data_IF_802290975164
#
_entry.id   IF_802290975164
#
_cell.length_a   1.000
_cell.length_b   1.000
_cell.length_c   1.000
_cell.angle_alpha   90.00
_cell.angle_beta   90.00
_cell.angle_gamma   90.00
#
_symmetry.space_group_name_H-M   'P 1'
#
loop_
_entity.id
_entity.type
_entity.pdbx_description
1 polymer ?
#
# COMPACT_ATOMS: atom_id res chain seq x y z
N UNK A 1 -2.85 19.98 -14.19
CA UNK A 1 -2.88 18.74 -14.78
C UNK A 1 -1.37 17.70 -13.60
N UNK A 2 -1.41 17.49 -13.74
CA UNK A 2 -0.29 16.38 -12.83
C UNK A 2 0.13 15.53 -14.48
N UNK A 3 1.36 15.80 -14.49
CA UNK A 3 2.32 14.81 -15.79
C UNK A 3 1.89 13.34 -15.19
N UNK A 4 1.38 12.34 -16.43
CA UNK A 4 1.45 11.05 -15.83
C UNK A 4 2.57 10.58 -15.49
N UNK A 5 3.66 10.98 -16.14
CA UNK A 5 5.20 10.54 -15.58
C UNK A 5 5.01 10.82 -13.87
N UNK A 6 4.80 11.93 -13.07
CA UNK A 6 4.96 11.74 -11.77
C UNK A 6 3.51 11.00 -11.28
N UNK A 7 2.51 10.27 -12.05
CA UNK A 7 1.48 9.19 -11.31
C UNK A 7 2.35 8.46 -11.44
N UNK A 8 2.50 7.75 -12.73
CA UNK A 8 3.52 6.83 -12.63
C UNK A 8 4.84 6.11 -11.79
N UNK A 9 5.71 7.55 -11.42
CA UNK A 9 6.51 7.47 -10.06
C UNK A 9 6.00 7.30 -8.90
N UNK A 10 4.81 8.17 -8.53
CA UNK A 10 4.73 8.07 -7.06
C UNK A 10 4.08 6.45 -7.10
N UNK A 11 3.23 6.15 -8.06
CA UNK A 11 2.56 4.78 -7.80
C UNK A 11 3.98 3.49 -8.12
N UNK A 12 4.90 3.51 -8.54
CA UNK A 12 6.15 3.06 -8.51
C UNK A 12 6.79 2.69 -6.82
N UNK A 13 7.11 4.50 -6.53
CA UNK A 13 7.16 4.27 -5.02
C UNK A 13 6.85 3.36 -4.13
N UNK A 14 5.20 3.68 -3.97
CA UNK A 14 4.13 2.94 -3.24
C UNK A 14 4.18 1.45 -3.28
N UNK A 15 4.53 0.82 -4.80
CA UNK A 15 4.92 -0.29 -5.14
C UNK A 15 5.68 -0.85 -4.24
N UNK A 16 7.02 -0.12 -4.23
CA UNK A 16 8.13 -0.53 -3.85
C UNK A 16 8.32 -0.84 -2.34
N UNK A 17 7.70 0.54 -1.62
CA UNK A 17 7.93 0.54 -0.12
C UNK A 17 7.02 -0.35 0.54
N UNK A 18 5.70 -0.73 -0.27
CA UNK A 18 4.68 -1.77 0.60
C UNK A 18 5.40 -2.99 -0.35
N UNK A 19 6.19 -3.72 -1.06
CA UNK A 19 6.91 -4.57 -1.03
C UNK A 19 7.97 -5.18 -0.38
N UNK A 20 8.42 -3.94 -0.17
CA UNK A 20 9.73 -4.18 0.62
C UNK A 20 9.16 -4.55 2.57
N UNK A 21 7.99 -3.76 2.76
CA UNK A 21 7.46 -3.86 4.24
C UNK A 21 6.61 -5.51 4.15
N UNK A 22 5.82 -5.70 2.76
CA UNK A 22 5.51 -7.01 2.86
C UNK A 22 6.81 -8.39 2.82
N UNK A 23 7.70 -8.09 2.76
CA UNK A 23 8.79 -8.83 2.70
C UNK A 23 10.28 -8.83 3.40
N UNK A 24 9.72 -7.96 4.59
CA UNK A 24 10.54 -7.16 5.40
C UNK A 24 11.44 -8.37 6.00
N UNK A 25 10.66 -9.44 6.76
CA UNK A 25 10.56 -10.33 7.58
C UNK A 25 11.97 -11.34 7.01
N UNK A 26 12.40 -11.19 5.50
CA UNK A 26 12.83 -12.05 4.73
C UNK A 26 14.18 -11.71 4.66
N UNK A 27 14.36 -10.27 4.43
CA UNK A 27 15.39 -9.42 4.42
C UNK A 27 16.18 -10.24 5.94
N UNK A 28 18.04 -10.47 5.34
CA UNK A 28 19.26 -10.69 5.99
C UNK A 28 19.32 -8.83 7.17
N UNK A 29 19.32 -9.47 8.31
CA UNK A 29 19.50 -8.59 9.39
C UNK A 29 20.12 -7.36 9.07
N UNK A 30 21.68 -7.45 8.54
CA UNK A 30 22.21 -6.38 7.87
C UNK A 30 21.68 -5.77 7.06
N UNK A 31 20.76 -6.57 5.59
CA UNK A 31 20.01 -5.04 4.69
C UNK A 31 18.99 -4.75 5.26
N UNK A 32 17.96 -5.18 6.29
CA UNK A 32 17.05 -4.60 6.67
C UNK A 32 17.79 -3.06 7.86
N UNK A 33 19.08 -3.23 8.51
CA UNK A 33 18.98 -2.38 9.10
C UNK A 33 20.06 -1.13 8.18
N UNK A 34 20.41 -1.45 6.83
CA UNK A 34 20.85 -0.59 6.16
C UNK A 34 20.06 0.03 5.39
N UNK A 35 18.65 -0.79 4.76
CA UNK A 35 17.95 -0.48 4.50
C UNK A 35 16.70 1.06 5.42
N UNK A 36 16.65 0.52 7.21
CA UNK A 36 16.23 1.67 7.77
C UNK A 36 17.19 2.65 8.48
N UNK A 37 18.55 2.60 8.19
CA UNK A 37 19.47 3.89 8.12
C UNK A 37 19.17 4.70 7.01
N UNK A 38 19.34 4.28 6.00
CA UNK A 38 19.02 4.70 4.54
C UNK A 38 17.49 5.55 4.20
N UNK A 39 16.55 4.77 5.01
CA UNK A 39 15.13 6.02 5.12
C UNK A 39 15.31 7.00 6.02
N UNK A 40 15.97 6.21 7.50
CA UNK A 40 16.02 7.34 8.32
C UNK A 40 16.82 8.84 8.13
N UNK A 41 18.12 8.70 6.97
CA UNK A 41 19.36 9.61 6.42
C UNK A 41 17.76 10.84 5.46
N UNK A 42 17.03 9.73 4.53
CA UNK A 42 15.82 10.58 4.13
C UNK A 42 15.66 11.74 4.85
N UNK A 43 15.04 10.67 5.45
CA UNK A 43 13.85 11.95 6.48
C UNK A 43 15.26 12.86 7.12
N UNK A 44 15.86 12.96 7.20
CA UNK A 44 17.20 14.10 8.07
C UNK A 44 16.77 14.71 6.58
N UNK A 45 17.46 14.41 5.52
CA UNK A 45 17.18 15.01 4.40
C UNK A 45 16.48 16.16 4.12
N UNK A 46 15.16 15.45 4.19
CA UNK A 46 14.11 15.85 3.71
C UNK A 46 13.81 16.89 4.75
N UNK A 47 14.08 17.04 5.98
CA UNK A 47 13.93 17.91 7.25
C UNK A 47 15.00 19.26 6.80
N UNK A 48 16.14 18.78 6.64
CA UNK A 48 17.14 20.02 6.22
C UNK A 48 16.46 20.94 4.62
N UNK A 49 15.74 20.45 3.63
CA UNK A 49 14.85 20.93 2.66
C UNK A 49 13.85 21.62 3.34
N UNK A 50 12.79 21.12 4.37
CA UNK A 50 11.69 21.75 5.10
C UNK A 50 12.26 22.96 5.39
N UNK A 51 13.50 23.07 6.36
CA UNK A 51 14.01 23.82 6.94
C UNK A 51 14.45 24.83 6.23
N UNK A 52 15.08 24.60 4.71
CA UNK A 52 15.79 25.89 4.29
C UNK A 52 14.70 25.97 3.16
N UNK A 53 13.34 25.22 2.86
CA UNK A 53 12.42 26.25 2.00
C UNK A 53 11.47 27.27 2.85
N UNK A 54 12.20 27.65 3.67
CA UNK A 54 11.42 28.75 4.88
C UNK A 54 10.91 30.24 3.84
N UNK A 55 11.33 30.63 2.73
CA UNK A 55 11.18 31.72 1.67
C UNK A 55 10.27 31.66 1.14
N UNK A 56 9.36 30.29 0.60
CA UNK A 56 8.20 29.96 0.16
C UNK A 56 7.13 29.43 0.31
N UNK A 57 6.50 30.83 1.19
CA UNK A 57 5.46 30.64 2.59
C UNK A 57 4.02 30.62 2.17
N UNK A 58 3.32 30.22 0.63
CA UNK A 58 2.10 30.50 0.22
C UNK A 58 2.23 29.29 -0.83
N UNK A 59 1.36 28.62 -0.24
CA UNK A 59 0.27 27.40 -0.84
C UNK A 59 -0.86 27.68 -0.47
N UNK A 60 -2.35 27.42 -1.83
CA UNK A 60 -3.18 26.92 -1.03
C UNK A 60 -3.36 26.31 -0.65
N UNK A 61 -4.32 25.68 0.51
CA UNK A 61 -4.59 24.72 1.52
C UNK A 61 -6.27 24.96 1.69
N UNK A 62 -6.97 23.05 1.46
CA UNK A 62 -8.28 23.58 1.34
C UNK A 62 -7.89 22.38 3.00
N UNK A 63 -9.03 22.57 4.31
CA UNK A 63 -8.63 21.93 5.49
C UNK A 63 -10.02 22.59 6.02
N UNK A 64 -11.07 21.10 6.70
CA UNK A 64 -11.83 21.07 7.54
C UNK A 64 -11.18 20.57 9.74
N UNK A 65 -11.86 21.69 10.10
CA UNK A 65 -10.98 21.18 11.28
C UNK A 65 -11.98 20.10 12.25
N UNK A 66 -10.89 19.10 13.13
CA UNK A 66 -11.37 18.88 14.06
C UNK A 66 -12.72 18.16 14.55
N UNK A 67 -13.20 19.49 14.90
CA UNK A 67 -13.78 19.93 16.24
C UNK A 67 -14.93 21.35 15.12
N UNK A 68 -15.48 21.09 13.91
CA UNK A 68 -16.52 22.21 13.67
C UNK A 68 -17.20 22.14 12.19
N UNK A 69 -17.89 22.99 11.49
CA UNK A 69 -18.31 22.68 10.61
C UNK A 69 -18.19 24.20 9.73
N UNK A 70 -17.06 24.14 9.36
CA UNK A 70 -16.40 25.06 8.56
C UNK A 70 -14.72 25.02 7.22
N UNK A 71 -15.78 25.63 6.48
CA UNK A 71 -14.58 25.25 5.01
C UNK A 71 -13.50 26.18 5.33
N UNK A 72 -12.52 26.47 5.77
CA UNK A 72 -11.72 27.70 5.07
C UNK A 72 -10.74 27.45 3.90
N UNK A 73 -10.90 28.27 3.30
CA UNK A 73 -10.06 28.53 2.23
C UNK A 73 -8.86 29.90 2.73
N UNK A 74 -8.17 30.05 2.79
CA UNK A 74 -7.31 30.34 4.01
C UNK A 74 -5.92 30.41 3.01
N UNK A 75 -4.71 31.54 3.08
CA UNK A 75 -3.79 31.30 2.85
C UNK A 75 -2.72 31.13 4.26
N UNK A 76 -2.75 29.69 4.04
CA UNK A 76 -2.07 29.08 5.53
C UNK A 76 -0.48 29.14 5.26
N UNK A 77 0.13 30.27 6.07
CA UNK A 77 1.94 30.51 5.67
C UNK A 77 2.46 29.51 6.44
N UNK A 78 2.04 28.67 6.78
CA UNK A 78 2.70 26.72 7.15
C UNK A 78 2.81 26.09 5.85
N UNK A 79 2.18 26.08 5.01
CA UNK A 79 1.24 24.60 4.53
C UNK A 79 2.49 24.51 2.98
N UNK A 80 3.65 25.49 2.66
CA UNK A 80 4.58 24.59 1.71
C UNK A 80 5.36 23.68 1.94
N UNK A 81 5.93 24.24 3.59
CA UNK A 81 6.87 23.17 4.20
C UNK A 81 6.33 22.09 4.99
N UNK A 82 4.87 22.04 4.83
CA UNK A 82 4.07 20.79 5.65
C UNK A 82 4.40 19.44 5.15
N UNK A 83 4.79 19.68 3.61
CA UNK A 83 4.85 18.44 2.79
C UNK A 83 6.30 17.48 3.42
N UNK A 84 7.09 18.36 3.68
CA UNK A 84 8.80 17.69 3.75
C UNK A 84 8.70 17.27 5.21
N UNK A 85 7.72 18.06 6.52
CA UNK A 85 7.86 17.96 7.61
C UNK A 85 6.95 15.96 7.78
N UNK A 86 6.30 16.09 6.36
CA UNK A 86 5.11 14.71 6.75
C UNK A 86 5.74 13.69 6.01
N UNK A 87 6.92 13.95 4.97
CA UNK A 87 7.15 13.29 4.78
C UNK A 87 8.55 12.64 5.58
N UNK A 88 9.55 13.38 6.17
CA UNK A 88 10.26 13.48 7.36
C UNK A 88 9.89 12.63 8.36
N UNK A 89 8.92 12.60 8.79
CA UNK A 89 8.38 11.50 9.96
C UNK A 89 7.60 10.34 9.36
N UNK A 90 7.41 10.19 8.73
CA UNK A 90 7.38 8.82 7.74
C UNK A 90 8.87 8.39 7.44
N UNK A 91 9.62 8.59 7.34
CA UNK A 91 10.63 8.15 6.81
C UNK A 91 11.48 7.84 8.30
N UNK A 92 11.41 8.92 9.33
CA UNK A 92 11.71 8.80 10.35
C UNK A 92 11.35 7.41 11.42
N UNK A 93 9.81 7.50 11.10
CA UNK A 93 8.79 6.39 11.73
C UNK A 93 9.68 4.96 11.46
N UNK A 94 9.70 5.35 10.17
CA UNK A 94 9.81 3.41 9.09
C UNK A 94 11.12 2.63 9.38
N UNK A 95 12.25 4.10 9.50
CA UNK A 95 13.20 3.88 9.70
C UNK A 95 13.67 3.38 10.83
N UNK A 96 13.07 4.13 12.11
CA UNK A 96 13.30 3.93 13.51
C UNK A 96 12.66 2.60 14.02
N UNK A 97 11.37 2.61 13.60
CA UNK A 97 10.50 1.19 13.51
C UNK A 97 11.36 -0.76 12.32
N UNK A 98 12.24 -0.11 11.52
CA UNK A 98 13.26 -0.76 10.93
C UNK A 98 14.26 -1.48 11.90
N UNK A 99 14.47 -0.51 12.21
CA UNK A 99 16.23 -0.48 13.60
C UNK A 99 15.38 -1.22 14.79
N UNK A 100 14.20 -0.81 15.08
CA UNK A 100 13.50 -1.19 16.52
C UNK A 100 13.30 -2.94 16.72
N UNK A 101 12.77 -3.34 15.44
CA UNK A 101 12.40 -4.60 14.95
C UNK A 101 13.11 -5.63 15.06
N UNK A 102 13.08 -6.81 16.28
CA UNK A 102 14.22 -7.36 16.62
C UNK A 102 14.11 -8.60 15.14
N UNK A 103 15.11 -9.79 15.06
CA UNK A 103 15.44 -10.34 13.79
C UNK A 103 13.97 -11.47 14.59
N UNK A 104 14.01 -11.74 15.25
CA UNK A 104 12.85 -12.78 15.72
C UNK A 104 11.12 -12.15 15.40
N UNK A 105 11.31 -10.85 15.84
CA UNK A 105 9.71 -10.82 15.78
C UNK A 105 9.66 -10.18 14.27
N UNK A 106 10.75 -10.36 13.07
CA UNK A 106 10.73 -9.96 11.91
C UNK A 106 10.68 -11.41 11.18
N UNK A 107 11.23 -11.96 11.71
CA UNK A 107 10.94 -13.80 11.04
C UNK A 107 9.36 -14.02 11.99
N UNK A 108 9.01 -13.98 12.71
CA UNK A 108 7.32 -14.35 13.67
C UNK A 108 6.50 -13.29 11.98
N UNK A 109 6.49 -12.28 11.92
CA UNK A 109 6.01 -11.56 10.92
C UNK A 109 5.78 -12.66 9.43
N UNK A 110 7.11 -13.15 8.90
CA UNK A 110 6.98 -13.65 7.72
C UNK A 110 6.10 -14.53 7.77
N UNK A 111 6.27 -15.30 8.53
CA UNK A 111 5.23 -16.63 8.68
C UNK A 111 3.65 -16.40 8.89
N UNK A 112 3.61 -14.90 8.72
CA UNK A 112 2.08 -14.23 8.75
C UNK A 112 1.43 -13.48 7.73
N UNK A 113 1.74 -13.77 6.52
CA UNK A 113 1.79 -12.92 5.43
C UNK A 113 0.68 -12.79 5.03
N UNK A 114 -1.02 -12.92 5.33
CA UNK A 114 -2.27 -12.63 5.26
C UNK A 114 -1.76 -11.46 6.95
N UNK A 115 -1.46 -11.71 7.58
CA UNK A 115 -1.61 -10.68 9.02
C UNK A 115 -1.02 -9.58 8.24
N UNK A 116 0.34 -9.55 8.39
CA UNK A 116 1.24 -8.30 7.67
C UNK A 116 0.34 -7.74 6.42
N UNK A 117 -0.01 -8.49 5.34
CA UNK A 117 -0.66 -7.45 4.63
C UNK A 117 -1.82 -7.22 5.10
N UNK A 118 -2.80 -7.51 5.92
CA UNK A 118 -3.90 -6.61 6.92
C UNK A 118 -3.38 -5.29 7.18
N UNK A 119 -2.30 -5.77 8.41
CA UNK A 119 -2.07 -4.51 8.85
C UNK A 119 -1.22 -3.77 8.25
N UNK A 120 -0.55 -3.63 7.31
CA UNK A 120 0.17 -2.65 6.19
C UNK A 120 -1.32 -1.79 5.27
N UNK A 121 -2.12 -2.41 4.99
CA UNK A 121 -3.26 -1.84 4.43
C UNK A 121 -4.22 -0.85 5.94
N UNK A 122 -4.35 -1.19 6.89
CA UNK A 122 -4.46 -0.41 8.05
C UNK A 122 -3.60 0.39 8.37
N UNK A 123 -2.50 0.17 8.06
CA UNK A 123 -1.50 1.89 8.50
C UNK A 123 -1.76 2.62 7.41
N UNK A 124 -2.12 2.16 5.96
CA UNK A 124 -1.92 3.07 5.04
C UNK A 124 -3.39 3.42 5.03
N UNK A 125 -4.40 2.96 5.50
CA UNK A 125 -5.50 3.51 5.62
C UNK A 125 -5.49 4.88 6.71
N UNK A 126 -5.04 4.28 7.79
CA UNK A 126 -4.89 4.97 8.93
C UNK A 126 -3.95 6.50 8.30
N UNK A 127 -2.69 6.14 8.21
CA UNK A 127 -1.97 7.38 7.57
C UNK A 127 -3.30 8.47 6.09
N UNK A 128 -3.82 7.88 5.53
CA UNK A 128 -4.64 8.46 3.91
C UNK A 128 -5.76 8.96 5.17
N UNK A 129 -6.07 8.71 6.32
CA UNK A 129 -7.20 9.62 6.78
C UNK A 129 -6.78 10.74 7.75
N UNK A 130 -5.55 10.33 8.23
CA UNK A 130 -4.47 11.51 8.94
C UNK A 130 -4.17 12.71 8.00
N UNK A 131 -3.66 11.97 6.77
CA UNK A 131 -3.42 13.18 5.83
C UNK A 131 -4.30 13.98 5.20
N UNK A 132 -5.85 13.58 5.49
CA UNK A 132 -6.96 14.51 5.37
C UNK A 132 -7.63 15.45 6.18
N UNK A 133 -7.03 14.91 7.91
CA UNK A 133 -7.37 15.89 8.76
C UNK A 133 -5.89 16.73 9.49
N UNK A 134 -4.72 16.43 8.87
CA UNK A 134 -3.89 17.53 8.39
C UNK A 134 -3.78 18.66 6.84
N UNK A 135 -5.24 18.40 6.33
CA UNK A 135 -5.30 19.37 5.07
C UNK A 135 -4.24 18.99 3.98
N UNK A 136 -3.30 17.64 4.08
CA UNK A 136 -2.56 17.33 3.26
C UNK A 136 -3.28 17.66 1.87
N UNK A 137 -1.70 18.16 0.60
CA UNK A 137 -1.83 18.15 -0.58
C UNK A 137 -3.05 16.61 -1.04
N UNK A 138 -3.91 16.82 -1.93
CA UNK A 138 -4.90 16.18 -1.99
C UNK A 138 -4.07 14.88 -2.99
N UNK A 139 -3.08 15.22 -3.98
CA UNK A 139 -2.16 14.27 -4.19
C UNK A 139 -1.69 13.44 -3.20
N UNK A 140 -1.31 13.54 -2.15
CA UNK A 140 -0.88 12.81 -1.43
C UNK A 140 -1.52 12.20 -0.63
N UNK A 141 -2.99 12.48 -0.12
CA UNK A 141 -4.09 11.51 0.50
C UNK A 141 -4.40 10.57 -0.90
N UNK A 142 -4.16 11.00 -1.96
CA UNK A 142 -4.73 9.65 -3.11
C UNK A 142 -3.59 8.91 -3.32
N UNK A 143 -1.88 9.05 -2.80
CA UNK A 143 -1.27 8.39 -3.76
C UNK A 143 -1.19 6.86 -2.40
N UNK A 144 -1.62 7.58 -1.47
CA UNK A 144 -1.95 6.84 0.13
C UNK A 144 -2.82 6.00 -0.28
N UNK A 145 -3.33 5.09 -0.96
CA UNK A 145 -4.56 4.11 -1.27
C UNK A 145 -4.21 2.66 -1.17
N UNK A 146 -5.57 2.22 -0.24
CA UNK A 146 -5.33 0.50 0.23
C UNK A 146 -5.47 0.31 -1.49
N UNK A 147 -6.29 0.96 -2.48
CA UNK A 147 -6.64 0.78 -3.92
C UNK A 147 -5.41 -0.11 -4.81
N UNK A 148 -4.60 0.84 -4.08
CA UNK A 148 -3.04 0.59 -4.98
C UNK A 148 -2.52 -0.86 -4.68
N UNK A 149 -2.59 -1.02 -3.21
CA UNK A 149 -1.32 -2.41 -2.31
C UNK A 149 -1.73 -3.63 -2.92
N UNK A 150 -3.18 -4.02 -3.57
CA UNK A 150 -3.85 -5.07 -3.68
C UNK A 150 -2.52 -5.93 -5.00
N UNK A 151 -2.85 -5.06 -6.14
CA UNK A 151 -1.44 -5.58 -6.91
C UNK A 151 -0.13 -6.37 -6.27
N UNK A 152 0.51 -5.38 -5.47
CA UNK A 152 1.78 -5.97 -5.06
C UNK A 152 1.38 -7.13 -3.78
N UNK A 153 0.30 -6.94 -2.90
CA UNK A 153 -0.22 -7.69 -2.10
C UNK A 153 -0.04 -9.32 -3.20
N UNK A 154 -1.22 -9.81 -3.94
CA UNK A 154 -0.77 -10.62 -4.88
C UNK A 154 0.58 -10.69 -5.46
N UNK A 155 1.11 -10.40 -5.87
CA UNK A 155 2.57 -10.89 -6.63
C UNK A 155 3.54 -11.40 -5.23
N UNK A 156 3.48 -10.37 -4.25
CA UNK A 156 3.80 -11.23 -2.90
C UNK A 156 3.77 -12.89 -2.44
N UNK A 157 2.02 -12.69 -2.79
CA UNK A 157 1.36 -14.23 -2.08
C UNK A 157 1.59 -15.33 -3.32
N UNK A 158 1.93 -14.87 -4.13
CA UNK A 158 2.13 -15.63 -5.49
C UNK A 158 3.64 -16.27 -5.36
N UNK A 159 4.89 -15.10 -5.49
CA UNK A 159 5.64 -15.46 -5.03
C UNK A 159 5.79 -16.96 -3.60
N UNK A 160 5.10 -16.26 -2.52
CA UNK A 160 5.20 -17.41 -1.39
C UNK A 160 4.38 -18.28 -1.74
N UNK A 161 3.23 -18.74 -2.41
CA UNK A 161 3.09 -19.53 -2.46
C UNK A 161 3.63 -20.81 -3.89
N UNK A 162 4.72 -20.28 -4.35
CA UNK A 162 5.37 -21.32 -4.97
C UNK A 162 6.49 -21.58 -4.42
N UNK A 163 7.18 -20.90 -4.04
CA UNK A 163 8.51 -21.06 -2.91
C UNK A 163 8.15 -22.56 -1.93
N UNK A 164 6.70 -22.42 -1.36
CA UNK A 164 5.94 -23.23 -1.05
C UNK A 164 5.41 -24.50 -1.77
N UNK A 165 5.41 -24.22 -2.26
CA UNK A 165 4.72 -25.34 -3.55
C UNK A 165 3.54 -25.31 -3.76
N UNK A 166 3.04 -24.58 -3.25
CA UNK A 166 1.44 -24.02 -3.19
C UNK A 166 0.89 -23.68 -4.68
N UNK A 167 -0.68 -24.38 -4.88
CA UNK A 167 -1.31 -23.73 -6.38
C UNK A 167 -1.59 -22.35 -6.20
N UNK A 168 -1.94 -22.51 -7.15
CA UNK A 168 -3.17 -20.69 -7.45
C UNK A 168 -4.54 -20.43 -6.66
N UNK A 169 -4.75 -22.15 -5.70
CA UNK A 169 -5.97 -21.66 -5.41
C UNK A 169 -5.55 -21.71 -3.81
N UNK A 170 -4.38 -21.64 -3.41
CA UNK A 170 -3.80 -21.22 -1.65
C UNK A 170 -3.59 -19.40 -2.28
N UNK A 171 -2.95 -18.83 -3.07
CA UNK A 171 -2.96 -17.37 -3.56
C UNK A 171 -4.48 -16.82 -3.59
N UNK A 172 -5.33 -17.28 -4.00
CA UNK A 172 -7.13 -16.45 -4.04
C UNK A 172 -7.70 -16.85 -2.49
N UNK A 173 -7.22 -17.96 -1.81
CA UNK A 173 -7.65 -18.07 -0.59
C UNK A 173 -6.55 -16.83 0.02
N UNK A 174 -5.82 -16.51 0.26
CA UNK A 174 -5.28 -15.99 0.95
C UNK A 174 -5.61 -14.24 0.63
N UNK A 175 -5.66 -13.79 -0.89
CA UNK A 175 -6.64 -12.78 -1.10
C UNK A 175 -8.08 -12.88 -1.04
N UNK A 176 -8.15 -13.76 -0.76
CA UNK A 176 -10.10 -13.43 -0.40
C UNK A 176 -9.60 -13.21 1.64
N UNK A 177 -8.88 -13.86 2.19
CA UNK A 177 -8.95 -13.26 3.35
C UNK A 177 -8.46 -11.91 3.61
N UNK A 178 -7.25 -11.79 2.84
CA UNK A 178 -6.96 -10.14 2.40
C UNK A 178 -8.16 -9.18 2.38
N UNK A 179 -8.48 -9.63 1.49
CA UNK A 179 -9.33 -8.54 1.05
C UNK A 179 -10.49 -8.00 1.99
N UNK A 180 -11.41 -9.36 2.94
CA UNK A 180 -12.46 -9.39 3.60
C UNK A 180 -11.92 -8.82 4.55
N UNK A 181 -10.81 -9.35 4.97
CA UNK A 181 -10.33 -8.50 6.70
C UNK A 181 -10.34 -6.88 6.56
N UNK A 182 -9.18 -6.36 5.63
CA UNK A 182 -8.77 -4.84 4.84
C UNK A 182 -10.46 -4.40 4.56
N UNK A 183 -10.78 -4.89 3.80
CA UNK A 183 -12.40 -4.26 3.59
C UNK A 183 -13.08 -3.65 4.53
N UNK A 184 -13.48 -5.00 5.48
CA UNK A 184 -14.26 -4.96 6.67
C UNK A 184 -14.04 -4.16 7.82
N UNK A 185 -12.91 -3.93 7.82
CA UNK A 185 -12.08 -2.78 8.40
C UNK A 185 -11.96 -1.17 7.83
N UNK A 186 -11.92 -1.25 6.50
CA UNK A 186 -12.23 0.30 5.68
C UNK A 186 -13.95 0.14 6.02
N UNK A 187 -15.02 -0.77 5.91
CA UNK A 187 -16.18 -0.40 6.29
C UNK A 187 -16.28 -0.27 7.50
N UNK A 188 -16.14 -0.52 8.74
CA UNK A 188 -15.78 0.18 9.95
C UNK A 188 -15.66 1.52 10.29
N UNK A 189 -14.67 1.66 9.65
CA UNK A 189 -14.01 2.98 9.68
C UNK A 189 -15.09 4.23 8.98
N UNK A 190 -15.66 3.66 8.11
CA UNK A 190 -16.78 4.50 7.55
C UNK A 190 -17.88 4.86 8.02
N UNK A 191 -18.45 3.69 8.57
CA UNK A 191 -19.42 3.89 9.51
C UNK A 191 -18.95 4.52 10.90
N UNK A 192 -18.19 4.84 11.49
CA UNK A 192 -17.82 5.43 12.54
C UNK A 192 -17.01 7.09 11.91
N UNK A 193 -16.68 7.41 11.25
CA UNK A 193 -16.31 8.36 10.20
C UNK A 193 -17.46 9.29 9.88
N UNK A 194 -18.74 8.15 9.45
CA UNK A 194 -20.25 9.12 8.54
C UNK A 194 -20.97 9.29 10.23
N UNK A 195 -21.04 8.23 11.43
CA UNK A 195 -21.69 8.82 12.39
C UNK A 195 -21.34 10.21 12.86
N UNK A 196 -19.63 9.90 13.27
CA UNK A 196 -19.33 11.07 13.96
C UNK A 196 -19.18 12.08 12.91
N UNK A 197 -19.94 12.65 12.02
CA UNK A 197 -19.41 13.74 10.71
C UNK A 197 -17.94 13.90 11.32
N UNK A 198 -17.35 13.19 10.88
CA UNK A 198 -15.48 13.17 10.86
C UNK A 198 -14.99 14.33 9.84
N UNK A 199 -15.48 14.38 8.67
CA UNK A 199 -14.89 15.13 7.37
C UNK A 199 -13.62 14.71 7.19
N UNK A 200 -14.10 13.44 6.53
CA UNK A 200 -12.84 12.69 5.97
C UNK A 200 -13.77 11.89 4.93
N UNK A 201 -12.46 11.25 3.68
CA UNK A 201 -13.27 10.80 2.49
C UNK A 201 -14.13 9.43 2.97
N UNK A 202 -13.93 8.95 4.03
CA UNK A 202 -14.60 8.00 4.84
C UNK A 202 -15.73 8.67 5.35
N UNK A 203 -16.22 9.88 5.50
CA UNK A 203 -17.14 10.77 6.34
C UNK A 203 -18.33 10.93 5.08
N UNK A 204 -19.45 9.87 4.66
CA UNK A 204 -20.76 10.27 3.61
C UNK A 204 -21.28 11.06 4.08
N UNK A 205 -21.33 11.75 5.39
CA UNK A 205 -22.83 12.63 5.88
C UNK A 205 -22.79 13.50 4.91
N UNK A 206 -21.62 14.64 4.24
CA UNK A 206 -22.40 15.17 3.27
C UNK A 206 -23.41 14.30 1.83
N UNK A 207 -22.84 13.37 1.74
CA UNK A 207 -23.73 12.39 0.64
C UNK A 207 -24.97 12.21 0.63
N UNK A 208 -26.03 13.54 0.56
CA UNK A 208 -27.73 13.62 0.77
C UNK A 208 -28.52 12.92 -0.10
N UNK A 209 -27.96 12.85 -1.31
CA UNK A 209 -28.85 12.28 -2.40
C UNK A 209 -27.92 11.45 -3.31
N UNK A 210 -28.16 10.41 -4.51
CA UNK A 210 -27.88 9.49 -5.39
C UNK A 210 -28.93 9.05 -6.48
N UNK A 211 -28.09 9.19 -7.67
CA UNK A 211 -28.95 9.23 -8.63
C UNK A 211 -28.52 7.64 -9.37
N UNK A 212 -29.17 6.64 -9.56
CA UNK A 212 -29.46 5.35 -9.85
C UNK A 212 -29.63 5.37 -10.94
N UNK A 213 -29.66 5.04 -12.46
CA UNK A 213 -30.66 4.71 -13.51
C UNK A 213 -31.85 5.67 -13.59
N UNK A 214 -31.56 6.70 -13.04
CA UNK A 214 -32.69 7.89 -13.21
C UNK A 214 -33.21 7.82 -11.68
N UNK A 215 -33.10 6.94 -10.80
CA UNK A 215 -34.01 7.38 -9.82
C UNK A 215 -33.33 7.93 -9.00
N UNK A 216 -33.75 8.83 -8.39
CA UNK A 216 -33.58 9.23 -6.84
C UNK A 216 -33.57 8.68 -5.69
N UNK A 217 -32.34 8.47 -4.80
CA UNK A 217 -32.50 8.46 -3.53
C UNK A 217 -31.90 9.33 -2.60
N UNK A 218 -32.71 9.38 -1.61
CA UNK A 218 -32.67 10.63 -0.45
C UNK A 218 -32.25 9.45 1.03
N UNK A 219 -30.86 10.33 1.30
CA UNK A 219 -30.67 10.20 3.10
C UNK A 219 -30.84 10.65 3.58
N UNK A 220 -30.71 10.59 4.84
CA UNK A 220 -30.51 11.18 6.44
C UNK A 220 -29.10 11.31 6.74
N UNK A 221 -28.17 12.27 6.67
CA UNK A 221 -26.80 12.77 6.95
C UNK A 221 -26.61 12.06 8.31
N UNK A 222 -25.75 10.63 8.15
CA UNK A 222 -25.01 10.06 8.91
C UNK A 222 -26.56 9.30 9.25
N UNK A 223 -27.44 8.83 8.76
CA UNK A 223 -28.38 7.75 9.03
C UNK A 223 -28.01 6.32 8.42
N UNK A 224 -28.93 5.69 9.59
CA UNK A 224 -28.52 3.94 9.02
C UNK A 224 -28.48 3.49 7.72
N UNK A 225 -29.17 3.81 7.12
CA UNK A 225 -30.06 3.76 5.56
C UNK A 225 -28.08 4.18 4.61
N UNK A 226 -27.89 5.28 5.51
CA UNK A 226 -26.33 5.94 4.08
C UNK A 226 -25.45 5.22 4.22
N UNK A 227 -25.04 4.94 5.59
CA UNK A 227 -24.22 3.91 6.30
C UNK A 227 -23.81 2.69 5.60
N UNK A 228 -25.13 1.85 5.43
CA UNK A 228 -25.13 0.45 4.78
C UNK A 228 -25.19 0.43 3.27
N UNK A 229 -25.98 1.92 2.82
CA UNK A 229 -26.01 0.86 1.32
C UNK A 229 -24.96 2.10 0.58
N UNK A 230 -24.51 2.99 1.24
CA UNK A 230 -23.25 3.96 0.46
C UNK A 230 -21.65 3.43 1.32
N UNK A 231 -21.96 3.12 2.26
CA UNK A 231 -20.74 2.68 3.20
C UNK A 231 -20.39 1.46 2.98
N UNK A 232 -21.16 0.46 3.67
CA UNK A 232 -20.67 -1.19 4.07
C UNK A 232 -20.52 -1.89 2.78
N UNK A 233 -21.95 -1.82 2.22
CA UNK A 233 -22.19 -2.92 1.40
C UNK A 233 -21.19 -2.50 0.05
N UNK A 234 -21.15 -1.30 -0.05
CA UNK A 234 -19.81 -1.15 -1.24
C UNK A 234 -18.30 -2.25 -1.06
N UNK A 235 -18.54 -1.48 0.18
CA UNK A 235 -16.83 -2.09 0.93
C UNK A 235 -16.80 -3.78 1.00
N UNK A 236 -17.62 -4.11 1.21
CA UNK A 236 -17.86 -5.69 1.73
C UNK A 236 -18.09 -6.50 0.52
N UNK A 237 -18.82 -6.14 -0.86
CA UNK A 237 -19.02 -6.44 -1.86
C UNK A 237 -18.06 -6.13 -3.29
N UNK A 238 -18.43 -5.17 -3.54
CA UNK A 238 -18.14 -4.42 -5.49
C UNK A 238 -15.65 -4.59 -4.47
N UNK A 239 -15.60 -4.27 -3.44
CA UNK A 239 -13.87 -3.48 -3.23
C UNK A 239 -13.75 -4.58 -2.31
N UNK A 240 -14.21 -6.10 -2.12
CA UNK A 240 -13.46 -7.28 -1.61
C UNK A 240 -13.05 -7.80 -3.42
N UNK A 241 -14.53 -7.76 -4.17
CA UNK A 241 -14.04 -8.58 -5.40
C UNK A 241 -13.08 -7.59 -6.44
N UNK A 242 -12.90 -6.63 -6.06
CA UNK A 242 -12.08 -5.76 -6.87
C UNK A 242 -10.65 -6.18 -6.34
N UNK A 243 -10.69 -6.06 -5.03
CA UNK A 243 -8.87 -6.26 -4.45
C UNK A 243 -8.72 -7.72 -4.49
N UNK A 244 -9.34 -8.54 -4.94
CA UNK A 244 -9.33 -9.80 -5.07
C UNK A 244 -8.28 -9.90 -6.41
N UNK A 245 -9.61 -9.31 -7.08
CA UNK A 245 -9.30 -9.07 -9.11
C UNK A 245 -7.77 -8.76 -9.19
N UNK A 246 -7.74 -7.35 -8.55
CA UNK A 246 -6.27 -6.49 -8.54
C UNK A 246 -5.54 -7.15 -8.20
N UNK A 247 -5.48 -8.21 -6.80
CA UNK A 247 -4.59 -9.32 -6.48
C UNK A 247 -3.88 -10.14 -7.64
N UNK A 248 -5.31 -10.49 -8.07
CA UNK A 248 -4.64 -11.86 -8.86
C UNK A 248 -3.80 -11.13 -10.46
N UNK A 249 -4.40 -10.11 -10.81
CA UNK A 249 -3.56 -9.11 -11.77
C UNK A 249 -2.26 -9.02 -11.39
N UNK A 250 -1.52 -8.50 -10.30
CA UNK A 250 -0.30 -8.63 -9.40
C UNK A 250 -0.14 -9.82 -9.76
N UNK A 251 -0.21 -10.88 -9.11
CA UNK A 251 0.06 -12.40 -9.04
C UNK A 251 0.57 -12.73 -10.41
N UNK A 252 -0.59 -12.39 -11.50
CA UNK A 252 -0.09 -13.08 -13.17
C UNK A 252 0.96 -12.77 -13.53
N UNK A 253 1.29 -11.33 -13.24
CA UNK A 253 2.28 -9.90 -13.71
C UNK A 253 3.63 -11.15 -13.22
N UNK A 254 3.44 -11.12 -11.94
CA UNK A 254 4.97 -11.95 -11.13
C UNK A 254 4.78 -13.10 -11.30
N UNK A 255 3.64 -14.01 -11.71
CA UNK A 255 4.28 -15.40 -12.85
C UNK A 255 4.72 -15.43 -13.48
N UNK A 256 4.30 -14.29 -15.04
CA UNK A 256 4.61 -13.97 -16.37
C UNK A 256 6.15 -14.02 -16.35
N UNK A 257 6.73 -13.08 -15.79
CA UNK A 257 7.96 -12.22 -15.16
C UNK A 257 8.97 -13.61 -15.18
N UNK A 258 8.61 -14.31 -13.78
CA UNK A 258 9.28 -15.40 -13.80
C UNK A 258 9.42 -17.01 -14.72
N UNK A 259 7.91 -16.77 -15.41
CA UNK A 259 8.46 -17.80 -16.43
C UNK A 259 9.37 -17.78 -17.59
N UNK A 260 8.98 -16.72 -17.74
CA UNK A 260 10.54 -15.67 -19.17
C UNK A 260 11.60 -16.07 -18.40
N UNK A 261 12.02 -15.96 -16.91
CA UNK A 261 13.13 -16.53 -16.37
C UNK A 261 13.66 -17.50 -16.37
N UNK A 262 12.78 -18.72 -16.19
CA UNK A 262 12.85 -20.07 -15.87
C UNK A 262 13.20 -20.80 -17.41
N UNK A 263 13.05 -19.96 -18.84
CA UNK A 263 12.84 -20.50 -19.78
C UNK A 263 14.31 -20.34 -20.51
N UNK A 264 15.10 -19.67 -19.82
CA UNK A 264 16.47 -19.49 -20.68
C UNK A 264 17.58 -19.83 -20.07
N UNK A 265 17.59 -20.91 -18.75
CA UNK A 265 18.74 -21.19 -17.88
C UNK A 265 18.91 -22.66 -18.38
N UNK A 266 17.89 -23.35 -19.46
CA UNK A 266 17.87 -24.94 -19.35
C UNK A 266 17.97 -25.07 -20.85
N UNK A 267 19.04 -24.54 -21.72
CA UNK A 267 19.79 -25.32 -22.43
C UNK A 267 20.80 -26.32 -22.12
N UNK A 268 20.00 -27.21 -21.99
CA UNK A 268 20.98 -28.52 -21.21
C UNK A 268 22.25 -28.83 -22.24
N UNK A 269 23.65 -28.13 -21.92
CA UNK A 269 24.64 -27.99 -23.03
C UNK A 269 24.52 -30.18 -22.83
N UNK A 270 24.76 -30.13 -24.26
CA UNK A 270 24.62 -32.02 -24.31
C UNK A 270 26.31 -32.29 -23.55
N UNK A 271 26.00 -33.21 -22.12
CA UNK A 271 26.89 -33.87 -21.77
C UNK A 271 27.54 -34.45 -23.02
N UNK A 272 28.56 -34.07 -23.15
CA UNK A 272 29.26 -35.05 -24.32
C UNK A 272 29.65 -35.97 -23.73
N UNK A 273 29.25 -37.77 -23.93
CA UNK A 273 30.08 -39.12 -23.44
C UNK A 273 30.96 -38.86 -23.30
N UNK A 274 31.66 -39.12 -21.89
CA UNK A 274 33.07 -39.23 -22.23
C UNK A 274 33.31 -40.09 -23.46
N UNK A 275 34.20 -39.36 -23.91
CA UNK A 275 35.49 -40.24 -25.14
C UNK A 275 35.85 -41.24 -24.66
N UNK A 276 35.63 -42.48 -25.13
CA UNK A 276 35.91 -43.93 -24.61
C UNK A 276 37.47 -44.06 -25.33
N UNK A 277 37.94 -43.60 -24.56
CA UNK A 277 39.53 -43.86 -24.84
C UNK A 277 39.92 -45.13 -24.51
N UNK A 278 39.62 -46.31 -25.04
CA UNK A 278 40.25 -47.47 -25.16
C UNK A 278 41.60 -47.52 -25.29
N UNK A 279 42.70 -47.30 -24.29
CA UNK A 279 43.73 -47.36 -24.13
C UNK A 279 44.10 -48.85 -24.37
N UNK A 280 44.47 -49.43 -25.18
CA UNK A 280 45.26 -51.09 -25.15
C UNK A 280 46.49 -50.87 -24.26
N UNK A 281 46.58 -51.59 -23.57
CA UNK A 281 47.84 -51.59 -22.36
C UNK A 281 48.18 -53.21 -23.14
N UNK A 282 49.20 -53.21 -23.85
CA UNK A 282 49.81 -54.15 -24.35
C UNK A 282 50.61 -54.08 -23.73
N UNK A 283 51.46 -55.76 -22.90
CA UNK A 283 52.49 -55.84 -22.37
C UNK A 283 52.61 -57.59 -21.86
#
# INVERSE_FOLDING_TARGET
MFSVAVSVLTALVVWSVAALALVWGRLPGGRRRALALVTSALGLVMLMVALSAQGHREAQTTGQFLLGGAYVTGHASASASLRYYVATAVCLLLGTAGLALPDDTARRLDRHPVAVAVALSLLVTALRFALEKVAAPETWAYAVGITWLAPVVGAVFFLRAREEGKGWRAVMSALLRYAVAARGAVALLMVVATAFRLGSHYDLSAVKHVRVRGDEYWFAPGGARQILYLGVIPQVTFWVAYTVVAGLIGAGLAAAIFHIRGGQGTETVPVEPPDGGSRELSA
#
